data_IF_521555800282
#
_entry.id   IF_521555800282
#
_cell.length_a   1.000
_cell.length_b   1.000
_cell.length_c   1.000
_cell.angle_alpha   90.00
_cell.angle_beta   90.00
_cell.angle_gamma   90.00
#
_symmetry.space_group_name_H-M   'P 1'
#
loop_
_entity.id
_entity.type
_entity.pdbx_description
1 polymer ?
#
# COMPACT_ATOMS: atom_id res chain seq x y z
N UNK A 1 16.41 -2.63 -19.45
CA UNK A 1 17.01 -2.72 -18.21
C UNK A 1 16.93 -1.78 -17.69
N UNK A 2 17.00 -0.53 -17.72
CA UNK A 2 17.24 0.68 -16.40
C UNK A 2 15.81 1.03 -15.85
N UNK A 3 14.83 0.52 -16.39
CA UNK A 3 13.38 0.29 -15.85
C UNK A 3 12.98 -0.50 -14.64
N UNK A 4 13.46 -1.93 -14.88
CA UNK A 4 13.36 -2.69 -14.41
C UNK A 4 14.74 -2.51 -13.12
N UNK A 5 15.60 -2.08 -13.06
CA UNK A 5 16.88 -1.95 -12.27
C UNK A 5 16.44 -0.50 -11.17
N UNK A 6 16.08 0.46 -11.83
CA UNK A 6 14.88 1.35 -10.97
C UNK A 6 14.01 1.04 -10.48
N UNK A 7 12.82 -0.20 -10.55
CA UNK A 7 12.05 -0.75 -9.64
C UNK A 7 12.45 -1.57 -8.79
N UNK A 8 13.54 -2.25 -9.06
CA UNK A 8 14.15 -3.56 -8.08
C UNK A 8 15.29 -2.65 -6.74
N UNK A 9 15.63 -1.61 -7.57
CA UNK A 9 16.41 -0.44 -6.42
C UNK A 9 15.27 0.59 -5.66
N UNK A 10 14.48 0.74 -5.80
CA UNK A 10 13.10 1.63 -5.36
C UNK A 10 12.26 0.20 -4.48
N UNK A 11 12.13 -0.95 -5.00
CA UNK A 11 11.65 -1.96 -4.08
C UNK A 11 13.22 -2.26 -3.24
N UNK A 12 14.33 -2.25 -3.59
CA UNK A 12 15.18 -2.49 -2.42
C UNK A 12 15.99 -1.50 -1.67
N UNK A 13 15.60 0.02 -1.65
CA UNK A 13 15.66 1.21 -0.55
C UNK A 13 14.30 0.79 0.40
N UNK A 14 13.49 0.09 0.11
CA UNK A 14 12.69 -0.22 1.07
C UNK A 14 12.64 -1.07 2.44
N UNK A 15 14.46 -1.91 2.07
CA UNK A 15 14.88 -2.42 2.87
C UNK A 15 15.76 -2.15 3.93
N UNK A 16 15.48 -2.97 5.00
CA UNK A 16 15.99 -2.54 6.07
C UNK A 16 17.78 -2.25 6.18
N UNK A 17 17.92 -3.71 5.37
CA UNK A 17 19.24 -4.25 4.88
C UNK A 17 20.04 -3.12 4.05
N UNK A 18 19.33 -2.26 2.63
CA UNK A 18 19.48 -1.54 2.29
C UNK A 18 20.51 -0.15 2.64
N UNK A 19 20.11 0.17 3.95
CA UNK A 19 19.99 1.22 4.80
C UNK A 19 20.89 1.46 6.00
N UNK A 20 20.74 0.95 6.35
CA UNK A 20 21.43 0.44 7.52
C UNK A 20 23.22 0.14 6.89
N UNK A 21 23.65 -0.54 5.59
CA UNK A 21 24.41 -0.66 4.73
C UNK A 21 24.89 0.77 4.28
N UNK A 22 24.18 1.36 4.05
CA UNK A 22 24.55 2.69 3.82
C UNK A 22 25.06 3.52 4.47
N UNK A 23 24.62 3.16 6.40
CA UNK A 23 25.31 3.85 7.19
C UNK A 23 26.33 3.40 7.67
N UNK A 24 26.83 2.26 7.26
CA UNK A 24 28.10 1.23 7.20
C UNK A 24 28.90 1.98 6.09
N UNK A 25 28.74 1.71 5.33
CA UNK A 25 29.43 2.90 4.49
C UNK A 25 29.85 4.01 4.36
N UNK A 26 28.86 4.87 4.86
CA UNK A 26 29.07 6.10 5.84
C UNK A 26 30.27 6.14 6.58
N UNK A 27 30.27 5.62 7.65
CA UNK A 27 31.41 4.79 8.69
C UNK A 27 32.37 4.94 8.26
N UNK A 28 32.53 3.95 7.06
CA UNK A 28 34.07 3.49 6.10
C UNK A 28 33.98 4.81 5.16
N UNK A 29 33.51 5.46 4.83
CA UNK A 29 33.73 6.77 4.08
C UNK A 29 34.28 7.63 4.39
N UNK A 30 33.77 8.11 5.90
CA UNK A 30 34.40 8.91 6.99
C UNK A 30 35.60 8.58 7.01
N UNK A 31 35.98 7.30 7.51
CA UNK A 31 37.62 7.03 7.88
C UNK A 31 38.08 7.15 6.67
N UNK A 32 38.26 6.48 5.83
CA UNK A 32 38.57 7.42 3.78
C UNK A 32 38.51 8.82 4.45
N UNK A 33 38.14 9.46 4.22
CA UNK A 33 37.81 11.40 4.13
C UNK A 33 39.01 11.73 5.02
N UNK A 34 38.90 11.09 6.53
CA UNK A 34 39.95 11.54 7.80
C UNK A 34 41.26 11.06 7.31
N UNK A 35 41.40 10.16 6.17
CA UNK A 35 42.84 9.85 6.07
C UNK A 35 42.98 10.97 4.99
N UNK A 36 42.20 11.33 3.88
CA UNK A 36 42.73 12.46 3.41
C UNK A 36 42.77 13.29 3.61
N UNK A 37 41.83 14.00 4.49
CA UNK A 37 41.98 14.88 5.27
C UNK A 37 43.17 15.61 6.09
N UNK A 38 43.95 14.90 6.70
CA UNK A 38 44.85 14.60 7.66
C UNK A 38 45.56 15.82 7.54
N UNK A 39 46.20 16.22 6.39
CA UNK A 39 46.98 17.05 6.33
C UNK A 39 46.11 18.47 5.93
N UNK A 40 45.24 18.76 5.82
CA UNK A 40 44.29 20.13 6.04
C UNK A 40 43.76 20.69 6.93
N UNK A 41 43.82 20.13 8.08
CA UNK A 41 43.63 20.04 9.26
C UNK A 41 44.88 20.60 10.64
N UNK A 42 44.39 22.12 10.81
CA UNK A 42 44.99 22.27 12.03
C UNK A 42 45.86 21.53 12.90
N UNK A 43 46.67 21.28 13.52
CA UNK A 43 47.24 20.92 14.32
C UNK A 43 46.66 21.13 15.94
N UNK A 44 46.29 22.52 15.72
CA UNK A 44 45.47 23.51 16.89
C UNK A 44 44.56 22.49 17.10
N UNK A 45 43.70 21.82 16.62
CA UNK A 45 42.22 21.35 16.85
C UNK A 45 42.21 20.28 17.46
N UNK A 46 42.81 19.38 17.09
CA UNK A 46 42.42 17.96 18.66
C UNK A 46 42.66 18.00 19.62
N UNK A 47 43.72 18.78 20.38
CA UNK A 47 43.60 19.09 21.95
C UNK A 47 42.53 19.75 22.34
N UNK A 48 42.27 20.50 21.26
CA UNK A 48 40.50 21.43 21.93
C UNK A 48 39.13 20.43 21.42
N UNK A 49 39.38 19.47 20.60
CA UNK A 49 37.81 18.51 20.71
C UNK A 49 38.05 17.78 21.41
N UNK A 50 38.50 17.19 22.23
CA UNK A 50 38.54 16.32 22.98
C UNK A 50 38.43 15.07 22.46
N UNK A 51 39.63 14.65 22.16
CA UNK A 51 39.60 13.09 21.16
C UNK A 51 39.20 12.18 22.00
N UNK A 52 39.65 11.72 23.22
CA UNK A 52 39.13 11.11 24.10
C UNK A 52 37.53 10.75 24.05
N UNK A 53 36.68 12.38 24.54
CA UNK A 53 35.32 11.98 23.78
C UNK A 53 34.25 11.09 22.84
N UNK A 54 35.31 10.82 21.87
CA UNK A 54 34.60 10.52 20.67
C UNK A 54 34.77 8.96 21.04
N UNK A 55 35.42 8.27 22.09
CA UNK A 55 35.37 6.79 21.92
C UNK A 55 34.51 6.40 23.04
N UNK A 56 34.06 7.17 23.60
CA UNK A 56 32.79 7.30 25.13
C UNK A 56 31.62 7.52 24.23
N UNK A 57 31.55 8.39 23.87
CA UNK A 57 30.09 8.93 23.02
C UNK A 57 29.94 7.58 21.92
N UNK A 58 30.38 7.22 21.09
CA UNK A 58 30.54 6.10 20.10
C UNK A 58 30.27 4.72 20.85
N UNK A 59 30.80 4.21 21.63
CA UNK A 59 30.55 3.60 22.91
C UNK A 59 29.08 3.06 23.52
N UNK A 60 28.77 4.63 23.82
CA UNK A 60 27.57 4.58 23.93
C UNK A 60 26.19 4.41 23.08
N UNK A 61 26.83 5.01 22.00
CA UNK A 61 26.03 5.21 21.07
C UNK A 61 25.86 3.53 20.45
N UNK A 62 26.72 2.50 20.52
CA UNK A 62 26.90 1.17 19.86
C UNK A 62 25.90 0.37 21.35
N UNK A 63 26.53 0.09 22.56
CA UNK A 63 25.58 0.03 23.20
C UNK A 63 24.48 0.05 23.38
N UNK A 64 24.23 1.44 23.23
CA UNK A 64 22.41 2.31 23.60
C UNK A 64 21.27 1.82 22.40
N UNK A 65 22.15 1.62 20.75
CA UNK A 65 21.27 1.57 19.78
C UNK A 65 21.05 0.17 19.42
N UNK A 66 21.75 -1.09 19.95
CA UNK A 66 21.51 -2.28 19.67
C UNK A 66 20.20 -2.13 20.36
N UNK A 67 19.99 -2.12 21.57
CA UNK A 67 19.08 -2.12 22.74
C UNK A 67 17.48 -1.06 22.40
N UNK A 68 17.76 0.20 21.76
CA UNK A 68 16.78 1.07 21.11
C UNK A 68 16.25 -0.02 19.62
N UNK A 69 17.75 -0.69 18.99
CA UNK A 69 16.72 -1.26 17.74
C UNK A 69 15.56 -2.83 18.16
N UNK A 70 16.65 -3.57 19.16
CA UNK A 70 15.76 -4.45 19.95
C UNK A 70 14.47 -3.82 20.62
N UNK A 71 13.98 -3.00 20.80
CA UNK A 71 12.82 -2.68 21.94
C UNK A 71 12.24 -2.13 20.44
N UNK A 72 12.46 -1.53 19.54
CA UNK A 72 11.49 -0.69 18.41
C UNK A 72 11.07 -1.56 17.85
N UNK A 73 11.91 -2.76 17.40
CA UNK A 73 11.71 -4.55 16.42
C UNK A 73 10.72 -4.89 17.30
N UNK A 74 10.58 -5.37 18.56
CA UNK A 74 9.51 -5.94 19.60
C UNK A 74 8.12 -5.17 19.79
N UNK A 75 8.12 -3.69 19.64
CA UNK A 75 6.75 -3.29 19.96
C UNK A 75 6.70 -3.04 18.47
N UNK A 76 7.06 -2.94 17.51
CA UNK A 76 6.47 -3.17 16.02
C UNK A 76 5.62 -4.34 15.83
N UNK A 77 6.39 -5.60 16.29
CA UNK A 77 6.13 -6.82 15.79
C UNK A 77 5.00 -6.88 16.81
N UNK A 78 4.92 -6.22 18.11
CA UNK A 78 3.35 -6.49 19.34
C UNK A 78 2.68 -5.57 18.51
N UNK A 79 2.84 -4.47 17.98
CA UNK A 79 1.77 -3.29 17.09
C UNK A 79 1.17 -3.93 16.05
N UNK A 80 2.01 -4.69 15.16
CA UNK A 80 1.42 -5.32 14.37
C UNK A 80 0.96 -6.24 14.30
N UNK A 81 0.88 -7.58 15.38
CA UNK A 81 0.11 -8.34 15.93
C UNK A 81 -1.25 -8.07 16.52
N UNK A 82 -1.51 -6.72 17.26
CA UNK A 82 -2.54 -5.83 18.00
C UNK A 82 -3.45 -5.80 16.79
N UNK A 83 -2.60 -4.79 15.82
CA UNK A 83 -3.60 -4.74 14.34
C UNK A 83 -3.82 -5.92 13.25
N UNK A 84 -3.33 -6.97 13.51
CA UNK A 84 -3.78 -7.98 12.89
C UNK A 84 -5.24 -8.71 13.68
N UNK A 85 -4.64 -8.77 14.93
CA UNK A 85 -6.01 -9.00 15.74
C UNK A 85 -7.25 -8.59 15.57
N UNK A 86 -7.20 -7.22 15.28
CA UNK A 86 -8.18 -6.10 15.40
C UNK A 86 -9.03 -5.56 13.78
N UNK A 87 -7.94 -5.43 13.27
CA UNK A 87 -8.30 -4.87 11.86
C UNK A 87 -8.27 -6.05 10.47
N UNK A 88 -7.58 -6.98 10.12
CA UNK A 88 -7.95 -7.81 9.47
C UNK A 88 -6.36 -8.44 8.86
N UNK A 89 -6.46 -9.87 8.65
CA UNK A 89 -4.92 -10.64 7.99
C UNK A 89 -4.53 -9.75 7.17
N UNK A 90 -5.14 -9.42 6.44
CA UNK A 90 -5.40 -9.14 5.13
C UNK A 90 -4.26 -7.16 4.65
N UNK A 91 -4.72 -6.31 6.08
CA UNK A 91 -4.48 -5.62 6.06
C UNK A 91 -2.40 -5.11 6.22
N UNK A 92 -2.15 -6.10 6.88
CA UNK A 92 -0.62 -6.69 7.11
C UNK A 92 0.42 -6.14 6.17
N UNK A 93 0.23 -6.99 4.92
CA UNK A 93 1.00 -6.20 3.87
C UNK A 93 0.86 -4.48 3.80
N UNK A 94 0.05 -3.63 3.72
CA UNK A 94 -0.18 -2.60 3.49
C UNK A 94 0.52 -1.95 4.83
N UNK A 95 0.55 -2.21 6.02
CA UNK A 95 1.18 -1.88 6.84
C UNK A 95 2.32 -1.54 7.01
N UNK A 96 3.29 -2.82 6.46
CA UNK A 96 4.63 -2.95 6.66
C UNK A 96 5.30 -2.54 5.32
N UNK A 97 4.78 -1.79 4.69
CA UNK A 97 5.35 -0.52 3.47
C UNK A 97 5.63 0.55 4.32
N UNK A 98 5.60 0.76 5.41
CA UNK A 98 5.21 1.68 6.46
C UNK A 98 6.96 2.16 6.59
N UNK A 99 7.62 3.00 5.40
CA UNK A 99 8.55 3.57 5.65
C UNK A 99 8.98 4.47 6.77
N UNK A 100 8.39 4.97 7.22
CA UNK A 100 8.63 5.79 8.41
C UNK A 100 9.08 4.81 9.64
N UNK A 101 8.56 3.44 10.39
CA UNK A 101 8.78 2.50 10.71
C UNK A 101 10.36 2.18 10.51
N UNK A 102 10.10 1.41 9.27
CA UNK A 102 12.30 1.27 8.65
C UNK A 102 12.85 2.04 8.56
N UNK A 103 12.20 3.54 8.45
CA UNK A 103 13.50 4.73 8.13
C UNK A 103 13.85 4.87 10.08
N UNK A 104 13.27 4.86 10.80
CA UNK A 104 13.94 4.35 12.43
C UNK A 104 14.60 3.66 12.39
N UNK A 105 14.13 2.18 12.26
CA UNK A 105 14.95 0.94 12.53
C UNK A 105 16.29 0.85 12.02
N UNK A 106 16.55 1.50 10.69
CA UNK A 106 17.29 1.28 10.13
C UNK A 106 18.56 2.31 10.83
N UNK A 107 18.09 3.49 10.93
CA UNK A 107 18.84 4.96 11.55
C UNK A 107 19.06 4.49 12.88
N UNK A 108 18.54 3.61 13.12
CA UNK A 108 19.36 3.01 14.76
C UNK A 108 20.19 1.64 14.77
N UNK A 109 19.58 0.92 13.79
CA UNK A 109 20.98 -0.25 13.53
C UNK A 109 22.30 0.42 12.84
N UNK A 110 22.31 1.52 11.73
CA UNK A 110 23.04 2.22 11.05
C UNK A 110 23.88 2.46 12.24
N UNK A 111 23.57 3.58 13.27
CA UNK A 111 24.07 4.18 14.05
C UNK A 111 24.84 3.29 15.42
N UNK A 112 24.64 2.02 15.43
CA UNK A 112 25.04 1.21 15.62
C UNK A 112 26.40 0.82 14.99
N UNK A 113 26.30 0.15 13.63
CA UNK A 113 27.06 -0.20 12.83
C UNK A 113 28.26 0.92 12.41
N UNK A 114 27.46 1.91 12.57
CA UNK A 114 29.08 3.45 12.47
C UNK A 114 29.83 3.40 13.48
N UNK A 115 29.14 3.63 14.60
CA UNK A 115 29.83 3.39 16.01
C UNK A 115 30.66 2.53 16.38
N UNK A 116 30.85 0.91 15.65
CA UNK A 116 31.83 -0.06 15.76
C UNK A 116 32.44 -0.14 14.98
N UNK A 117 32.49 0.55 13.05
CA UNK A 117 33.38 0.52 12.45
C UNK A 117 33.99 1.98 13.20
N UNK A 118 33.45 2.90 14.07
CA UNK A 118 34.29 3.86 14.55
C UNK A 118 35.31 3.38 15.21
N UNK A 119 34.54 2.78 16.66
CA UNK A 119 35.66 1.82 17.32
C UNK A 119 36.94 1.25 16.99
N UNK A 120 36.39 0.45 16.22
CA UNK A 120 37.17 -0.57 15.49
C UNK A 120 38.31 0.35 14.91
N UNK A 121 38.70 1.38 14.10
CA UNK A 121 38.95 2.26 13.17
C UNK A 121 40.19 2.99 14.26
N UNK A 122 39.51 3.51 15.32
CA UNK A 122 40.08 4.35 16.43
C UNK A 122 40.97 3.17 17.12
N UNK A 123 40.86 1.96 17.51
CA UNK A 123 41.39 1.33 18.00
C UNK A 123 42.71 0.74 17.58
N UNK A 124 42.27 0.95 15.59
CA UNK A 124 43.54 0.32 15.66
C UNK A 124 44.72 1.30 15.10
N UNK A 125 44.17 2.54 15.34
CA UNK A 125 45.26 3.67 15.18
C UNK A 125 45.25 4.21 13.69
N UNK A 126 44.05 3.90 12.72
CA UNK A 126 43.71 3.88 11.61
C UNK A 126 43.49 5.51 11.42
N UNK A 127 42.89 6.35 12.19
CA UNK A 127 42.33 7.65 12.30
C UNK A 127 43.52 8.91 12.65
N UNK A 128 44.57 8.47 12.98
CA UNK A 128 45.27 9.80 13.44
C UNK A 128 44.96 10.72 14.62
N UNK A 129 45.13 11.71 15.01
CA UNK A 129 45.01 12.42 16.00
C UNK A 129 43.80 13.69 15.66
N UNK A 130 44.12 14.36 13.87
CA UNK A 130 43.51 15.15 12.70
C UNK A 130 42.39 14.71 12.65
N UNK A 131 42.71 12.83 12.06
CA UNK A 131 41.10 12.45 11.54
C UNK A 131 40.10 12.28 13.08
N UNK A 132 40.61 11.91 13.97
CA UNK A 132 39.30 11.92 15.69
C UNK A 132 38.51 13.42 15.12
N UNK A 133 38.70 14.43 15.18
CA UNK A 133 38.64 15.59 14.67
C UNK A 133 37.06 15.48 13.65
N UNK A 134 37.50 15.07 12.71
CA UNK A 134 36.53 14.63 11.61
C UNK A 134 35.51 13.72 11.90
N UNK A 135 35.69 12.85 13.01
CA UNK A 135 35.04 11.62 13.24
C UNK A 135 33.89 12.05 14.29
N UNK A 136 34.74 13.08 15.01
CA UNK A 136 33.83 13.88 15.78
C UNK A 136 32.54 14.58 15.61
N UNK A 137 32.92 15.30 14.82
CA UNK A 137 31.79 16.05 13.92
C UNK A 137 30.93 15.41 12.86
N UNK A 138 31.68 14.14 12.20
CA UNK A 138 30.30 13.13 12.12
C UNK A 138 30.14 13.05 13.00
N UNK A 139 30.31 12.15 14.44
CA UNK A 139 29.65 11.40 15.11
C UNK A 139 28.46 12.33 15.98
N UNK A 140 28.75 13.68 16.10
CA UNK A 140 27.72 15.25 16.03
C UNK A 140 26.48 15.11 15.23
N UNK A 141 26.61 15.13 13.84
CA UNK A 141 25.72 14.63 13.09
C UNK A 141 24.95 13.71 13.21
N UNK A 142 25.67 12.56 13.52
CA UNK A 142 24.93 11.26 13.75
C UNK A 142 24.02 11.11 15.38
N UNK A 143 24.10 11.83 16.11
CA UNK A 143 23.43 11.93 17.18
C UNK A 143 22.12 12.87 16.78
N UNK A 144 22.45 13.86 16.17
CA UNK A 144 21.42 14.45 16.15
C UNK A 144 20.30 13.89 15.06
N UNK A 145 20.83 13.44 14.31
CA UNK A 145 19.96 12.34 13.02
C UNK A 145 19.39 11.10 14.06
N UNK A 146 19.88 11.16 14.95
CA UNK A 146 19.62 9.55 16.19
C UNK A 146 18.23 10.76 16.63
N UNK A 147 18.55 11.92 17.73
CA UNK A 147 17.72 12.03 18.54
C UNK A 147 16.68 12.61 17.56
N UNK A 148 16.39 13.03 16.48
CA UNK A 148 15.35 13.55 15.40
C UNK A 148 14.58 12.24 15.26
N UNK A 149 15.08 11.19 14.74
CA UNK A 149 14.86 9.67 14.56
C UNK A 149 13.95 9.14 15.44
N UNK A 150 14.60 9.12 17.16
CA UNK A 150 13.72 8.84 17.68
C UNK A 150 12.53 9.25 18.27
N UNK A 151 12.76 10.50 18.46
CA UNK A 151 11.44 11.93 18.56
C UNK A 151 10.66 11.11 17.58
N UNK A 152 10.61 11.19 16.39
CA UNK A 152 9.77 11.10 15.37
C UNK A 152 8.84 9.59 15.36
N UNK A 153 10.05 8.72 16.04
CA UNK A 153 9.49 7.28 16.39
C UNK A 153 8.88 7.28 17.73
N UNK A 154 9.17 7.79 18.45
CA UNK A 154 7.69 7.72 19.77
C UNK A 154 6.47 8.29 18.89
N UNK A 155 6.39 9.50 18.48
CA UNK A 155 5.34 10.04 18.04
C UNK A 155 4.69 9.58 17.01
N UNK A 156 5.37 8.47 16.29
CA UNK A 156 5.10 7.88 15.42
C UNK A 156 4.47 6.56 15.89
N UNK A 157 5.14 6.16 16.99
CA UNK A 157 4.33 4.85 18.15
C UNK A 157 3.28 4.82 18.66
N UNK A 158 3.09 6.51 18.70
CA UNK A 158 1.98 6.80 19.74
C UNK A 158 0.47 6.89 18.87
N UNK A 159 0.74 6.75 17.24
CA UNK A 159 -0.18 6.53 16.23
C UNK A 159 -0.01 4.81 15.97
N UNK A 160 0.73 4.28 16.05
CA UNK A 160 0.50 3.09 15.53
C UNK A 160 0.28 2.12 16.69
N UNK A 161 -1.33 1.72 16.17
CA UNK A 161 -2.08 0.79 16.83
C UNK A 161 -3.30 1.73 17.18
N UNK A 162 -3.78 2.65 16.78
CA UNK A 162 -4.94 3.26 16.89
C UNK A 162 -5.59 2.49 15.64
N UNK A 163 -6.73 2.40 15.85
CA UNK A 163 -7.89 1.79 14.34
C UNK A 163 -7.91 3.04 13.49
N UNK A 164 -8.11 4.24 13.93
CA UNK A 164 -7.75 5.50 13.09
C UNK A 164 -6.85 5.58 12.38
N UNK A 165 -5.68 5.44 12.28
CA UNK A 165 -4.07 5.78 11.66
C UNK A 165 -3.70 4.79 11.16
N UNK A 166 -4.38 3.42 11.11
CA UNK A 166 -4.01 2.25 10.52
C UNK A 166 -4.78 2.11 9.37
N UNK A 167 -6.56 2.84 9.69
CA UNK A 167 -7.73 2.81 8.58
C UNK A 167 -7.32 3.59 7.29
N UNK A 168 -6.55 5.26 7.84
CA UNK A 168 -5.87 6.34 7.40
C UNK A 168 -4.94 5.62 5.94
N UNK A 169 -3.79 4.65 6.93
CA UNK A 169 -2.89 3.77 5.89
C UNK A 169 -3.77 3.13 4.97
N UNK A 170 -4.12 2.29 5.42
CA UNK A 170 -5.29 1.41 4.29
C UNK A 170 -6.06 2.45 3.62
N UNK A 171 -6.74 3.58 3.47
CA UNK A 171 -7.25 4.30 2.92
C UNK A 171 -6.46 4.91 1.50
N UNK A 172 -5.44 5.54 2.21
CA UNK A 172 -4.01 6.01 1.36
C UNK A 172 -3.83 5.16 0.59
N UNK A 173 -3.13 4.04 1.13
CA UNK A 173 -2.89 2.67 -0.03
C UNK A 173 -4.04 2.48 -1.07
N UNK A 174 -5.09 2.44 -0.91
CA UNK A 174 -6.60 2.08 -1.58
C UNK A 174 -6.95 3.31 -2.72
N UNK A 175 -6.93 4.44 -2.08
CA UNK A 175 -6.89 5.59 -2.70
C UNK A 175 -5.34 5.93 -3.93
N UNK A 176 -4.29 5.33 -3.53
CA UNK A 176 -3.20 5.31 -4.30
C UNK A 176 -3.37 4.07 -5.55
N UNK A 177 -3.66 2.99 -5.40
CA UNK A 177 -3.99 2.01 -6.32
C UNK A 177 -5.63 2.52 -6.88
N UNK A 178 -6.45 3.31 -6.49
CA UNK A 178 -7.39 3.73 -7.55
C UNK A 178 -6.98 5.27 -8.40
N UNK A 179 -6.03 5.88 -7.88
CA UNK A 179 -5.73 6.77 -8.75
C UNK A 179 -4.79 6.38 -9.88
N UNK A 180 -3.89 5.36 -9.50
CA UNK A 180 -3.06 4.89 -10.59
C UNK A 180 -3.66 4.36 -11.50
N UNK A 181 -5.29 3.22 -11.61
CA UNK A 181 -6.05 2.88 -12.57
C UNK A 181 -6.71 4.38 -13.37
N UNK A 182 -7.43 5.66 -12.75
CA UNK A 182 -7.85 6.26 -12.78
C UNK A 182 -7.11 7.18 -13.91
N UNK A 183 -5.51 7.06 -13.70
CA UNK A 183 -4.59 8.02 -14.84
C UNK A 183 -4.52 7.29 -15.79
N UNK A 184 -4.25 5.83 -15.57
CA UNK A 184 -3.99 4.66 -16.74
C UNK A 184 -5.15 4.22 -16.91
N UNK A 185 -6.14 4.60 -17.38
CA UNK A 185 -7.65 3.32 -17.68
C UNK A 185 -6.87 2.33 -18.67
N UNK A 186 -7.73 0.90 -18.25
CA UNK A 186 -7.45 -0.30 -18.87
C UNK A 186 -5.64 -0.53 -18.98
N UNK A 187 -5.28 -0.12 -17.78
CA UNK A 187 -3.30 -0.49 -17.98
C UNK A 187 -2.93 0.51 -18.68
N UNK A 188 -3.04 1.61 -19.23
CA UNK A 188 -2.90 2.32 -20.33
C UNK A 188 -2.78 1.21 -21.85
N UNK A 189 -4.42 0.25 -21.96
CA UNK A 189 -4.21 -0.12 -22.92
C UNK A 189 -5.73 0.36 -23.76
N UNK A 190 -6.66 -0.09 -24.61
CA UNK A 190 -7.94 -0.18 -24.97
C UNK A 190 -8.92 -0.18 -24.41
N UNK A 191 -10.20 -0.52 -24.01
CA UNK A 191 -11.27 -0.96 -23.35
C UNK A 191 -11.39 -2.48 -24.49
N UNK A 192 -11.58 -2.86 -23.40
CA UNK A 192 -12.01 -4.00 -24.63
C UNK A 192 -13.97 -4.35 -24.55
N UNK A 193 -14.22 -4.47 -25.91
CA UNK A 193 -15.94 -4.66 -25.82
C UNK A 193 -16.49 -5.52 -25.10
N UNK A 194 -17.52 -5.48 -23.98
CA UNK A 194 -18.02 -6.30 -23.05
C UNK A 194 -18.87 -6.98 -23.54
N UNK A 195 -19.20 -7.10 -25.21
CA UNK A 195 -20.27 -8.04 -25.93
C UNK A 195 -19.58 -9.34 -26.62
N UNK A 196 -18.50 -8.71 -27.30
CA UNK A 196 -17.43 -9.27 -28.21
C UNK A 196 -16.58 -10.27 -27.34
N UNK A 197 -17.19 -11.75 -27.99
CA UNK A 197 -16.05 -12.81 -27.54
C UNK A 197 -14.82 -12.62 -28.04
N UNK A 198 -13.89 -12.97 -27.52
CA UNK A 198 -12.44 -12.98 -27.39
C UNK A 198 -11.96 -13.76 -28.33
N UNK A 199 -11.15 -13.20 -29.72
CA UNK A 199 -10.96 -13.86 -30.81
C UNK A 199 -9.56 -14.26 -30.48
N UNK A 200 -8.59 -15.30 -31.34
CA UNK A 200 -7.88 -15.71 -31.00
C UNK A 200 -6.98 -16.83 -30.37
N UNK A 201 -6.07 -17.17 -30.03
CA UNK A 201 -5.81 -18.03 -29.70
C UNK A 201 -6.02 -18.10 -27.55
N UNK A 202 -6.44 -18.50 -26.70
CA UNK A 202 -5.24 -18.67 -25.31
C UNK A 202 -3.84 -18.59 -25.20
N UNK A 203 -3.44 -17.74 -24.30
CA UNK A 203 -2.73 -18.11 -23.42
C UNK A 203 -3.20 -18.75 -22.39
N UNK A 204 -2.69 -19.70 -21.55
CA UNK A 204 -3.30 -19.93 -20.29
C UNK A 204 -2.21 -19.70 -19.53
N UNK A 205 -3.13 -19.74 -17.80
CA UNK A 205 -2.09 -19.91 -16.86
C UNK A 205 -1.13 -21.08 -16.69
N UNK A 206 -0.26 -20.85 -15.82
CA UNK A 206 0.69 -22.18 -15.60
C UNK A 206 1.07 -22.77 -13.96
N UNK A 207 0.05 -22.01 -13.40
CA UNK A 207 -0.28 -22.22 -11.75
C UNK A 207 -1.60 -21.61 -11.64
N UNK A 208 -2.22 -22.57 -9.98
CA UNK A 208 -3.13 -21.41 -9.76
C UNK A 208 -2.87 -20.34 -8.70
N UNK A 209 -3.77 -19.35 -8.47
CA UNK A 209 -3.01 -18.18 -7.78
C UNK A 209 -3.59 -16.42 -8.14
N UNK A 210 -3.86 -15.74 -7.40
CA UNK A 210 -4.13 -14.34 -7.62
C UNK A 210 -3.11 -13.36 -8.77
N UNK A 211 -3.83 -13.12 -9.83
CA UNK A 211 -2.97 -12.33 -10.77
C UNK A 211 -2.68 -10.82 -10.16
N UNK A 212 -1.64 -10.56 -9.81
CA UNK A 212 -0.96 -9.50 -9.14
C UNK A 212 -0.59 -8.18 -10.01
N UNK A 213 0.28 -8.99 -11.06
CA UNK A 213 0.84 -7.90 -12.05
C UNK A 213 0.54 -7.88 -13.36
N UNK A 214 0.49 -7.61 -14.33
CA UNK A 214 0.73 -7.28 -16.01
C UNK A 214 2.00 -6.16 -16.33
N UNK A 215 2.79 -6.98 -16.69
CA UNK A 215 3.83 -5.85 -17.22
C UNK A 215 3.37 -5.52 -19.04
N UNK A 216 2.66 -4.63 -18.89
CA UNK A 216 2.20 -3.94 -20.32
C UNK A 216 3.45 -3.39 -21.21
N UNK A 217 4.60 -2.80 -20.62
CA UNK A 217 5.87 -2.26 -21.39
C UNK A 217 6.10 -4.33 -22.32
N UNK A 218 6.47 -5.04 -21.82
CA UNK A 218 6.58 -6.43 -22.04
C UNK A 218 5.47 -6.76 -23.01
N UNK A 219 4.35 -6.70 -22.92
CA UNK A 219 3.55 -7.52 -23.60
C UNK A 219 3.22 -6.20 -25.06
N UNK A 220 3.41 -5.34 -25.20
CA UNK A 220 3.43 -4.39 -26.14
C UNK A 220 4.79 -4.55 -26.93
N UNK A 221 5.88 -4.63 -25.97
CA UNK A 221 7.46 -5.20 -27.00
C UNK A 221 6.77 -6.43 -27.76
N UNK A 222 6.09 -7.40 -27.12
CA UNK A 222 5.92 -8.65 -27.56
C UNK A 222 5.03 -8.61 -29.01
N UNK A 223 4.01 -7.94 -28.35
CA UNK A 223 3.12 -7.74 -29.46
C UNK A 223 3.39 -6.96 -30.90
N UNK A 224 4.42 -6.12 -30.85
CA UNK A 224 4.73 -5.20 -32.23
C UNK A 224 3.86 -4.86 -32.87
N UNK A 225 3.92 -4.49 -34.36
CA UNK A 225 3.05 -4.12 -35.00
C UNK A 225 1.78 -4.83 -35.58
N UNK A 226 2.35 -6.25 -35.51
CA UNK A 226 1.58 -7.15 -36.34
C UNK A 226 0.05 -7.94 -35.28
N UNK A 227 0.43 -7.71 -34.46
CA UNK A 227 -0.29 -8.18 -33.20
C UNK A 227 -1.28 -7.71 -32.64
N UNK A 228 -2.66 -8.03 -31.43
CA UNK A 228 -3.57 -7.79 -30.90
C UNK A 228 -3.27 -8.60 -29.71
N UNK A 229 -3.74 -8.16 -28.56
CA UNK A 229 -3.54 -8.95 -27.59
C UNK A 229 -4.87 -8.27 -26.68
N UNK A 230 -5.70 -9.29 -26.03
CA UNK A 230 -6.69 -8.73 -25.05
C UNK A 230 -6.99 -9.54 -24.22
N UNK A 231 -6.28 -9.00 -23.16
CA UNK A 231 -6.47 -9.54 -21.66
C UNK A 231 -7.73 -10.66 -21.23
N UNK A 232 -7.67 -11.62 -20.63
CA UNK A 232 -9.01 -12.09 -19.87
C UNK A 232 -9.29 -12.21 -18.77
N UNK A 233 -8.00 -11.55 -17.95
CA UNK A 233 -8.16 -11.52 -16.61
C UNK A 233 -7.79 -10.02 -15.76
N UNK A 234 -8.43 -9.51 -14.97
CA UNK A 234 -7.59 -8.14 -14.15
C UNK A 234 -6.45 -8.60 -13.26
N UNK A 235 -5.51 -7.45 -12.54
CA UNK A 235 -4.92 -7.69 -11.70
C UNK A 235 -6.15 -7.76 -9.88
N UNK A 236 -6.13 -8.80 -9.34
CA UNK A 236 -7.20 -9.67 -8.17
C UNK A 236 -7.82 -10.35 -8.46
N UNK A 237 -7.82 -10.87 -9.62
CA UNK A 237 -8.50 -12.44 -10.38
C UNK A 237 -7.50 -13.58 -9.99
N UNK A 238 -8.57 -14.35 -9.29
CA UNK A 238 -8.13 -15.82 -9.20
C UNK A 238 -8.50 -16.53 -10.02
N UNK A 239 -7.01 -16.92 -10.32
CA UNK A 239 -6.96 -18.19 -11.88
C UNK A 239 -6.47 -19.44 -11.87
N UNK A 240 -6.38 -20.22 -12.25
CA UNK A 240 -6.64 -21.62 -12.62
C UNK A 240 -5.69 -21.86 -14.30
N UNK A 241 -5.10 -23.11 -14.04
CA UNK A 241 -4.42 -23.16 -15.67
C UNK A 241 -5.14 -23.86 -16.36
N UNK A 242 -6.39 -23.67 -16.06
CA UNK A 242 -7.65 -24.27 -17.27
C UNK A 242 -7.78 -22.65 -18.00
N UNK A 243 -7.41 -21.28 -17.19
CA UNK A 243 -8.17 -20.32 -17.53
C UNK A 243 -7.11 -19.29 -18.59
N UNK A 244 -7.46 -18.60 -19.46
CA UNK A 244 -6.90 -17.65 -20.18
C UNK A 244 -6.09 -16.55 -19.66
N UNK A 245 -5.08 -16.47 -19.42
CA UNK A 245 -4.12 -14.74 -19.34
C UNK A 245 -4.53 -13.59 -19.80
N UNK A 246 -4.49 -13.77 -21.22
CA UNK A 246 -4.69 -13.33 -22.60
C UNK A 246 -5.24 -14.05 -23.41
N UNK A 247 -5.80 -13.82 -24.30
CA UNK A 247 -5.65 -13.94 -25.97
C UNK A 247 -5.21 -13.41 -27.43
N UNK A 248 -4.63 -13.54 -28.12
CA UNK A 248 -3.56 -13.46 -28.30
C UNK A 248 -4.04 -13.77 -30.22
N UNK A 249 -3.77 -12.69 -31.53
CA UNK A 249 -4.15 -12.74 -32.59
C UNK A 249 -2.85 -12.26 -33.47
N UNK A 250 -2.72 -12.68 -34.60
CA UNK A 250 -1.58 -12.48 -35.57
C UNK A 250 0.27 -12.63 -34.64
N UNK A 251 0.19 -13.29 -33.84
CA UNK A 251 1.45 -13.58 -33.29
C UNK A 251 1.80 -15.37 -33.38
N UNK A 252 2.55 -15.98 -33.37
CA UNK A 252 3.23 -17.42 -33.68
C UNK A 252 3.21 -17.99 -31.96
N UNK A 253 2.79 -19.00 -32.06
CA UNK A 253 2.47 -20.01 -30.42
C UNK A 253 3.89 -19.60 -29.73
N UNK A 254 4.71 -19.81 -30.65
CA UNK A 254 6.61 -19.51 -29.94
C UNK A 254 6.30 -18.57 -28.86
N UNK A 255 5.69 -17.79 -29.07
CA UNK A 255 5.87 -16.10 -28.31
C UNK A 255 5.26 -16.62 -26.81
N UNK A 256 4.42 -17.59 -26.90
CA UNK A 256 3.25 -17.89 -25.53
C UNK A 256 3.90 -17.93 -24.32
N UNK A 257 5.20 -18.35 -24.28
CA UNK A 257 6.20 -18.60 -22.84
C UNK A 257 6.71 -17.25 -22.24
N UNK A 258 6.81 -16.39 -23.25
CA UNK A 258 7.32 -15.10 -22.99
C UNK A 258 6.08 -14.01 -23.00
N UNK A 259 5.11 -14.30 -23.14
CA UNK A 259 3.92 -13.71 -23.25
C UNK A 259 3.08 -14.58 -22.01
N UNK A 260 3.10 -15.36 -21.44
CA UNK A 260 3.04 -15.66 -19.92
C UNK A 260 3.66 -14.84 -18.98
N UNK A 261 5.02 -15.03 -18.93
CA UNK A 261 6.32 -14.18 -18.36
C UNK A 261 6.02 -12.75 -18.18
N UNK A 262 5.07 -11.88 -18.88
CA UNK A 262 4.96 -10.54 -18.60
C UNK A 262 3.74 -10.74 -17.08
N UNK A 263 2.90 -11.65 -16.76
CA UNK A 263 1.93 -12.46 -15.76
C UNK A 263 2.70 -12.19 -14.89
N UNK A 264 2.35 -11.93 -13.42
CA UNK A 264 2.55 -12.24 -11.89
C UNK A 264 1.35 -13.25 -11.38
N UNK A 265 1.50 -13.92 -11.09
CA UNK A 265 0.87 -14.91 -10.32
C UNK A 265 1.46 -15.52 -8.68
N UNK A 266 0.12 -15.21 -7.59
CA UNK A 266 0.77 -15.48 -6.58
C UNK A 266 -0.58 -16.35 -5.55
N UNK A 267 0.04 -16.64 -4.46
CA UNK A 267 -1.12 -17.47 -3.40
C UNK A 267 -1.60 -16.67 -2.75
N UNK A 268 -1.03 -15.01 -2.85
CA UNK A 268 -1.66 -13.90 -2.01
C UNK A 268 -2.24 -12.60 -2.82
N UNK A 269 -2.84 -12.23 -2.65
CA UNK A 269 -3.54 -10.88 -3.50
C UNK A 269 -2.94 -9.49 -3.21
N UNK A 270 -2.53 -9.21 -3.51
CA UNK A 270 -1.96 -7.81 -3.41
C UNK A 270 -2.52 -6.38 -3.73
N UNK A 271 -2.02 -5.14 -3.76
CA UNK A 271 -2.63 -3.66 -4.04
C UNK A 271 -2.59 -3.59 -4.97
N UNK A 272 -1.06 -3.58 -5.50
CA UNK A 272 -0.22 -2.38 -6.54
C UNK A 272 -0.65 -2.62 -7.36
N UNK A 273 -1.40 -3.17 -8.24
CA UNK A 273 -2.66 -3.15 -9.68
C UNK A 273 -3.87 -3.34 -9.19
N UNK A 274 -4.45 -4.04 -8.06
CA UNK A 274 -5.66 -3.95 -7.84
C UNK A 274 -6.67 -2.96 -7.33
N UNK A 275 -7.60 -2.31 -7.98
CA UNK A 275 -7.87 -0.97 -6.97
C UNK A 275 -8.90 -1.62 -6.04
N UNK A 276 -9.78 -2.40 -6.27
CA UNK A 276 -10.66 -3.71 -5.50
C UNK A 276 -10.25 -3.76 -3.90
N UNK A 277 -8.86 -3.78 -3.93
CA UNK A 277 -8.28 -4.51 -2.71
C UNK A 277 -8.54 -3.94 -1.53
N UNK A 278 -8.53 -2.45 -1.61
CA UNK A 278 -8.60 -1.81 -0.48
C UNK A 278 -9.92 -1.72 0.45
N UNK A 279 -11.23 -1.32 -0.97
CA UNK A 279 -12.22 -1.39 -0.51
C UNK A 279 -12.45 -2.74 0.19
N UNK A 280 -12.31 -4.00 -0.67
CA UNK A 280 -12.12 -5.48 0.11
C UNK A 280 -11.61 -5.37 1.98
N UNK A 281 -10.66 -4.65 2.03
CA UNK A 281 -9.92 -4.78 3.38
C UNK A 281 -10.35 -3.75 4.03
N UNK A 282 -11.09 -2.61 3.50
CA UNK A 282 -12.12 -1.45 4.41
C UNK A 282 -12.90 -1.93 4.17
N UNK A 283 -14.23 -3.10 4.05
CA UNK A 283 -15.02 -4.02 4.11
C UNK A 283 -14.72 -4.54 5.44
N UNK A 284 -13.78 -5.52 5.39
CA UNK A 284 -13.19 -6.61 6.29
C UNK A 284 -13.27 -5.57 7.82
N UNK A 285 -12.54 -4.69 7.27
CA UNK A 285 -12.62 -3.71 9.11
C UNK A 285 -13.90 -3.37 9.51
N UNK A 286 -14.69 -2.66 8.80
CA UNK A 286 -16.45 -2.69 8.97
C UNK A 286 -16.81 -3.84 9.32
N UNK A 287 -16.63 -4.78 9.01
CA UNK A 287 -17.19 -6.19 9.09
C UNK A 287 -16.82 -6.73 10.58
N UNK A 288 -15.19 -6.80 10.78
CA UNK A 288 -15.13 -6.80 12.50
C UNK A 288 -15.14 -6.27 13.23
N UNK A 289 -15.36 -4.60 12.87
CA UNK A 289 -16.34 -4.12 13.67
C UNK A 289 -17.96 -4.17 14.45
N UNK A 290 -18.55 -4.70 13.19
CA UNK A 290 -19.98 -5.25 13.49
C UNK A 290 -20.22 -6.80 14.26
N UNK A 291 -19.18 -7.61 14.44
CA UNK A 291 -19.45 -8.70 15.43
C UNK A 291 -19.77 -8.46 16.43
N UNK A 292 -20.69 -9.60 16.99
CA UNK A 292 -22.00 -9.46 17.70
C UNK A 292 -20.65 -9.37 18.94
N UNK A 293 -19.60 -10.13 19.39
CA UNK A 293 -18.92 -10.01 20.75
C UNK A 293 -18.30 -8.73 20.84
N UNK A 294 -18.39 -7.60 19.81
CA UNK A 294 -17.34 -6.63 19.60
C UNK A 294 -17.50 -5.42 19.49
N UNK A 295 -18.92 -5.55 18.65
CA UNK A 295 -19.98 -4.54 18.07
C UNK A 295 -19.45 -2.99 18.30
N UNK A 296 -18.50 -2.08 17.43
CA UNK A 296 -18.40 -1.17 17.58
C UNK A 296 -18.64 -0.37 16.24
N UNK A 297 -19.93 0.35 16.29
CA UNK A 297 -20.91 1.12 14.95
C UNK A 297 -20.28 2.40 14.47
N UNK A 298 -18.90 3.03 15.58
CA UNK A 298 -18.38 4.20 15.10
C UNK A 298 -17.36 3.66 14.32
N UNK A 299 -16.25 2.92 14.63
CA UNK A 299 -15.78 2.39 13.76
C UNK A 299 -15.92 1.94 12.04
N UNK A 300 -17.57 1.16 12.21
CA UNK A 300 -18.08 0.95 10.50
C UNK A 300 -18.54 2.29 10.55
N UNK A 301 -19.20 3.27 11.10
CA UNK A 301 -19.95 4.29 10.85
C UNK A 301 -18.32 4.81 9.55
N UNK A 302 -17.25 5.24 10.53
CA UNK A 302 -15.98 6.33 9.95
C UNK A 302 -15.34 5.29 8.69
N UNK A 303 -15.56 3.74 8.53
CA UNK A 303 -15.03 2.93 7.83
C UNK A 303 -16.11 3.28 6.65
N UNK A 304 -17.22 3.22 6.75
CA UNK A 304 -17.92 3.53 5.37
C UNK A 304 -17.56 5.38 4.95
N UNK A 305 -17.53 6.42 5.79
CA UNK A 305 -16.86 7.50 5.45
C UNK A 305 -15.57 7.46 4.75
N UNK A 306 -14.51 6.37 4.78
CA UNK A 306 -13.46 6.32 4.05
C UNK A 306 -13.78 5.53 2.51
N UNK A 307 -14.42 4.69 2.36
CA UNK A 307 -15.06 4.01 1.22
C UNK A 307 -15.71 4.77 0.48
N UNK A 308 -16.41 5.41 1.00
CA UNK A 308 -16.88 7.25 0.36
C UNK A 308 -16.70 7.95 -0.15
N UNK A 309 -15.34 8.37 0.45
CA UNK A 309 -14.35 9.11 -0.19
C UNK A 309 -13.85 8.64 -1.12
N UNK A 310 -13.30 6.93 -1.05
CA UNK A 310 -12.71 6.28 -2.31
C UNK A 310 -13.49 6.44 -3.32
N UNK A 311 -14.35 6.03 -3.38
CA UNK A 311 -15.92 6.01 -4.34
C UNK A 311 -16.53 7.35 -5.14
N UNK A 312 -16.34 8.49 -4.55
CA UNK A 312 -16.07 9.93 -5.15
C UNK A 312 -15.18 10.06 -5.98
N UNK A 313 -14.10 9.68 -5.95
CA UNK A 313 -13.28 9.73 -6.53
C UNK A 313 -13.23 8.88 -8.33
N UNK A 314 -14.27 7.92 -8.17
CA UNK A 314 -14.42 7.58 -9.28
C UNK A 314 -15.42 8.07 -10.00
N UNK A 315 -16.21 9.24 -9.17
CA UNK A 315 -17.45 10.17 -9.82
C UNK A 315 -16.82 11.63 -10.50
N UNK A 316 -15.53 11.45 -10.46
CA UNK A 316 -14.90 12.70 -11.29
C UNK A 316 -14.82 12.07 -12.39
N UNK A 317 -15.42 13.07 -13.76
CA UNK A 317 -15.24 13.44 -14.92
C UNK A 317 -13.48 13.89 -14.97
N UNK A 318 -13.16 12.65 -15.96
CA UNK A 318 -11.60 13.07 -16.22
C UNK A 318 -11.56 12.93 -17.80
N UNK A 319 -10.34 13.75 -18.57
CA UNK A 319 -10.48 13.85 -20.01
C UNK A 319 -9.61 12.49 -20.34
N UNK A 320 -10.49 12.34 -21.41
CA UNK A 320 -9.93 10.50 -22.07
C UNK A 320 -8.29 11.05 -22.31
N UNK A 321 -7.82 10.08 -21.32
CA UNK A 321 -6.29 9.83 -21.91
C UNK A 321 -5.78 8.75 -23.22
N UNK A 322 -5.09 9.51 -23.92
CA UNK A 322 -4.79 8.53 -25.53
C UNK A 322 -3.98 6.89 -24.30
N UNK A 323 -4.15 6.13 -25.22
CA UNK A 323 -3.92 4.60 -24.48
C UNK A 323 -2.46 4.71 -25.27
N UNK A 324 -1.50 4.63 -24.36
CA UNK A 324 -0.23 3.90 -24.37
C UNK A 324 -0.13 2.69 -24.91
N UNK A 325 -0.83 1.99 -24.90
CA UNK A 325 -0.46 0.58 -25.55
C UNK A 325 -2.37 0.08 -26.46
N UNK A 326 -2.14 0.64 -27.61
CA UNK A 326 -3.41 1.05 -28.57
C UNK A 326 -3.70 -0.77 -28.89
N UNK A 327 -3.07 -1.62 -28.61
CA UNK A 327 -2.78 -2.67 -29.50
C UNK A 327 -3.42 -4.04 -28.50
N UNK A 328 -3.50 -3.60 -26.97
CA UNK A 328 -3.88 -4.30 -25.55
C UNK A 328 -5.53 -4.47 -25.57
N UNK A 329 -6.22 -4.86 -25.67
CA UNK A 329 -7.55 -4.84 -25.45
C UNK A 329 -7.59 -5.49 -23.49
N UNK A 330 -7.75 -4.28 -22.42
CA UNK A 330 -8.14 -4.87 -21.22
C UNK A 330 -9.40 -4.79 -20.81
N UNK A 331 -9.87 -5.64 -20.01
CA UNK A 331 -11.06 -5.50 -19.50
C UNK A 331 -12.17 -4.29 -18.23
N UNK A 332 -12.73 -3.59 -18.75
CA UNK A 332 -13.38 -2.80 -17.94
C UNK A 332 -13.28 -3.38 -16.15
N UNK A 333 -12.95 -2.55 -15.26
CA UNK A 333 -13.21 -2.77 -13.92
C UNK A 333 -14.80 -2.87 -13.62
N UNK A 334 -14.87 -4.22 -12.87
CA UNK A 334 -16.48 -4.32 -12.74
C UNK A 334 -16.71 -3.25 -11.43
N UNK A 335 -17.83 -2.31 -11.59
CA UNK A 335 -18.52 -1.55 -10.92
C UNK A 335 -19.29 -2.55 -9.46
N UNK A 336 -19.99 -3.42 -10.23
CA UNK A 336 -20.86 -4.01 -9.56
C UNK A 336 -19.68 -5.09 -8.41
N UNK A 337 -19.18 -5.57 -8.93
CA UNK A 337 -17.55 -6.74 -7.86
C UNK A 337 -17.41 -5.37 -7.18
N UNK A 338 -16.75 -4.19 -7.65
CA UNK A 338 -16.11 -3.22 -6.62
C UNK A 338 -17.21 -2.69 -5.28
N UNK A 339 -18.47 -2.38 -5.39
CA UNK A 339 -19.88 -2.32 -4.66
C UNK A 339 -19.93 -3.90 -4.01
N UNK A 340 -20.24 -4.96 -4.69
CA UNK A 340 -19.92 -5.72 -3.87
C UNK A 340 -19.23 -6.58 -2.90
N UNK A 341 -17.93 -6.09 -3.49
CA UNK A 341 -16.99 -6.26 -2.28
C UNK A 341 -16.66 -5.43 -0.97
N UNK A 342 -17.64 -4.70 -1.34
CA UNK A 342 -17.20 -3.62 0.18
C UNK A 342 -18.66 -3.58 0.69
N UNK A 343 -20.18 -2.83 0.15
CA UNK A 343 -21.39 -3.10 0.63
C UNK A 343 -22.29 -4.27 1.00
N UNK A 344 -22.13 -4.91 -0.05
CA UNK A 344 -23.04 -6.65 0.65
C UNK A 344 -22.28 -7.16 1.64
N UNK A 345 -21.36 -7.39 2.03
CA UNK A 345 -21.03 -7.95 3.80
C UNK A 345 -20.87 -6.89 4.62
N UNK A 346 -20.78 -5.04 4.34
CA UNK A 346 -21.41 -4.41 5.63
C UNK A 346 -22.92 -4.25 5.75
N UNK A 347 -23.83 -4.53 4.22
CA UNK A 347 -24.98 -4.43 4.62
C UNK A 347 -25.39 -5.20 5.28
N UNK A 348 -24.96 -6.82 5.27
CA UNK A 348 -25.26 -7.76 5.89
C UNK A 348 -24.84 -7.69 7.32
N UNK A 349 -23.68 -7.32 7.96
CA UNK A 349 -23.81 -7.62 9.29
C UNK A 349 -23.89 -6.00 9.93
N UNK A 350 -24.12 -5.15 9.38
CA UNK A 350 -24.62 -3.90 9.81
C UNK A 350 -27.12 -3.78 10.18
N UNK A 351 -27.25 -4.94 9.41
CA UNK A 351 -28.56 -5.04 9.54
C UNK A 351 -29.42 -5.12 10.62
N UNK A 352 -28.97 -5.57 12.17
CA UNK A 352 -29.42 -5.30 13.45
C UNK A 352 -29.21 -3.86 13.77
N UNK A 353 -28.21 -2.96 13.24
CA UNK A 353 -27.77 -1.86 13.58
C UNK A 353 -28.33 -0.54 13.23
N UNK A 354 -29.01 -0.06 13.49
CA UNK A 354 -29.89 0.90 12.78
C UNK A 354 -29.29 2.39 12.18
N UNK A 355 -28.29 2.87 13.65
CA UNK A 355 -27.12 3.99 12.70
C UNK A 355 -26.19 3.97 12.10
N UNK A 356 -25.91 2.35 11.64
CA UNK A 356 -24.67 2.19 10.87
C UNK A 356 -25.59 1.73 9.64
N UNK A 357 -26.35 1.16 9.34
CA UNK A 357 -27.63 1.44 8.39
C UNK A 357 -27.87 2.65 7.93
N UNK A 358 -28.04 3.62 8.46
CA UNK A 358 -28.30 4.81 8.41
C UNK A 358 -27.08 5.48 7.34
N UNK A 359 -26.38 5.39 7.98
CA UNK A 359 -24.55 5.95 7.46
C UNK A 359 -24.53 5.50 6.22
N UNK A 360 -24.97 3.54 6.27
CA UNK A 360 -24.84 3.94 4.53
C UNK A 360 -26.05 3.93 3.43
N UNK A 361 -27.22 3.62 3.75
CA UNK A 361 -27.99 4.53 3.09
C UNK A 361 -27.46 5.58 2.54
N UNK A 362 -26.98 6.71 3.83
CA UNK A 362 -26.50 8.70 3.22
C UNK A 362 -25.49 8.38 2.78
N UNK A 363 -24.66 7.06 2.77
CA UNK A 363 -23.07 6.68 1.68
C UNK A 363 -23.44 6.89 0.11
N UNK A 364 -24.44 5.52 0.03
CA UNK A 364 -25.17 5.02 -1.23
C UNK A 364 -25.91 6.33 -1.75
N UNK A 365 -26.65 7.46 -1.20
CA UNK A 365 -27.19 8.80 -1.55
C UNK A 365 -26.48 9.59 -2.79
N UNK A 366 -25.18 9.73 -1.27
CA UNK A 366 -24.02 10.87 -1.71
C UNK A 366 -23.52 10.30 -3.05
N UNK A 367 -23.31 8.99 -3.24
CA UNK A 367 -22.76 8.40 -4.52
C UNK A 367 -23.32 8.43 -5.70
N UNK A 368 -24.95 8.46 -5.20
CA UNK A 368 -26.05 8.51 -6.97
C UNK A 368 -26.36 9.98 -6.82
N UNK A 369 -25.89 10.57 -6.20
CA UNK A 369 -26.22 12.34 -6.70
C UNK A 369 -24.92 13.00 -7.67
N UNK A 370 -23.74 12.44 -7.28
CA UNK A 370 -22.00 12.51 -8.07
C UNK A 370 -22.27 11.78 -8.96
N UNK A 371 -22.96 10.45 -9.23
CA UNK A 371 -22.36 9.41 -10.38
C UNK A 371 -22.74 9.34 -11.45
N UNK A 372 -22.26 8.89 -12.20
CA UNK A 372 -22.88 8.16 -13.50
C UNK A 372 -24.17 7.24 -13.28
N UNK A 373 -24.70 7.00 -14.62
CA UNK A 373 -25.86 6.04 -14.23
C UNK A 373 -25.41 4.38 -13.94
N UNK A 374 -23.92 4.22 -14.50
CA UNK A 374 -23.85 2.84 -13.71
C UNK A 374 -24.08 2.91 -12.22
N UNK A 375 -23.01 4.23 -11.68
CA UNK A 375 -22.69 4.29 -10.23
C UNK A 375 -24.07 4.13 -9.57
N UNK A 376 -25.45 5.09 -10.41
CA UNK A 376 -26.64 4.96 -9.99
C UNK A 376 -27.13 3.55 -9.75
N UNK A 377 -26.90 2.79 -10.52
CA UNK A 377 -27.55 1.31 -10.99
C UNK A 377 -27.17 0.69 -9.47
N UNK A 378 -25.95 0.82 -8.89
CA UNK A 378 -24.97 0.15 -8.32
C UNK A 378 -25.82 0.38 -6.99
N UNK A 379 -25.79 2.04 -7.01
CA UNK A 379 -26.20 2.51 -5.27
C UNK A 379 -27.68 1.70 -5.05
N UNK A 380 -28.11 2.25 -6.31
CA UNK A 380 -29.89 1.36 -5.90
C UNK A 380 -29.86 0.07 -5.58
N UNK A 381 -29.20 -1.09 -5.95
CA UNK A 381 -29.21 -2.22 -5.91
C UNK A 381 -28.73 -2.32 -4.55
N UNK A 382 -27.53 -1.93 -4.23
CA UNK A 382 -26.72 -1.48 -2.61
C UNK A 382 -28.40 -1.19 -1.46
N UNK A 383 -28.57 -0.56 -1.89
CA UNK A 383 -29.80 0.48 -1.05
C UNK A 383 -30.44 -0.47 -0.35
N UNK A 384 -31.60 -0.95 -1.61
CA UNK A 384 -32.23 -1.85 -1.98
C UNK A 384 -31.58 -3.44 -1.18
N UNK A 385 -30.83 -3.79 -0.84
CA UNK A 385 -30.46 -5.01 -0.21
C UNK A 385 -30.05 -4.83 0.93
N UNK A 386 -29.69 -3.50 1.38
CA UNK A 386 -29.22 -3.49 2.56
C UNK A 386 -30.42 -3.12 3.11
N UNK A 387 -31.03 -2.23 2.81
CA UNK A 387 -32.86 -2.17 3.22
C UNK A 387 -33.36 -3.51 3.92
N UNK A 388 -33.29 -4.43 2.49
CA UNK A 388 -34.02 -5.62 3.25
C UNK A 388 -33.69 -6.38 4.16
N UNK A 389 -32.34 -6.46 4.29
CA UNK A 389 -31.88 -7.18 5.13
C UNK A 389 -32.36 -6.71 6.77
N UNK A 390 -32.19 -5.47 7.05
CA UNK A 390 -32.62 -4.58 7.77
C UNK A 390 -33.99 -4.90 8.27
N UNK A 391 -34.86 -4.72 7.21
CA UNK A 391 -36.43 -4.85 7.90
C UNK A 391 -36.74 -6.47 8.29
N UNK A 392 -35.67 -7.44 7.99
CA UNK A 392 -36.03 -9.11 8.17
C UNK A 392 -34.93 -8.79 9.91
N UNK A 393 -34.63 -7.72 10.38
CA UNK A 393 -33.52 -7.99 11.46
C UNK A 393 -33.89 -7.03 12.76
N UNK A 394 -34.49 -6.06 11.84
CA UNK A 394 -34.50 -5.31 13.26
C UNK A 394 -36.02 -5.39 13.92
N UNK A 395 -35.62 -4.80 15.02
CA UNK A 395 -37.05 -5.22 16.06
C UNK A 395 -38.28 -4.66 16.42
N UNK A 396 -37.51 -3.19 16.10
CA UNK A 396 -38.32 -1.80 16.25
C UNK A 396 -38.53 -1.20 14.86
N UNK A 397 -39.98 -0.96 14.79
CA UNK A 397 -41.00 -0.14 13.52
C UNK A 397 -39.95 0.90 13.70
N UNK A 398 -40.00 1.66 13.96
CA UNK A 398 -39.34 3.15 13.56
C UNK A 398 -38.34 3.03 13.34
N UNK A 399 -37.06 2.28 13.93
CA UNK A 399 -36.05 2.21 12.92
C UNK A 399 -36.05 1.39 11.57
N UNK A 400 -36.97 0.78 11.44
CA UNK A 400 -37.33 0.23 9.61
C UNK A 400 -38.01 1.12 9.27
N UNK A 401 -38.63 2.31 10.02
CA UNK A 401 -39.06 3.89 8.93
C UNK A 401 -38.08 4.85 9.01
N UNK A 402 -37.18 4.47 9.43
CA UNK A 402 -36.17 5.61 9.30
C UNK A 402 -35.00 5.71 8.11
N UNK A 403 -34.70 3.86 7.63
CA UNK A 403 -33.99 3.40 7.17
C UNK A 403 -35.12 3.11 5.42
N UNK A 404 -36.41 3.04 5.64
CA UNK A 404 -37.44 3.25 4.61
C UNK A 404 -36.82 4.14 3.83
N UNK A 405 -37.47 5.72 4.38
CA UNK A 405 -37.31 6.86 4.46
C UNK A 405 -35.74 7.40 3.45
N UNK A 406 -34.94 6.76 4.35
CA UNK A 406 -33.48 7.02 3.63
C UNK A 406 -33.35 6.37 2.60
N UNK A 407 -33.78 5.19 2.14
CA UNK A 407 -33.85 4.41 1.13
C UNK A 407 -34.56 5.08 -0.19
N UNK A 408 -35.67 5.24 0.42
CA UNK A 408 -36.46 5.92 -0.80
C UNK A 408 -36.23 7.26 -1.10
N UNK A 409 -35.23 8.17 -0.59
CA UNK A 409 -34.00 9.17 -1.40
C UNK A 409 -33.02 8.66 -1.99
N UNK A 410 -32.41 7.67 -1.66
CA UNK A 410 -31.44 7.21 -2.60
C UNK A 410 -32.24 6.69 -3.83
N UNK A 411 -33.39 5.97 -3.80
CA UNK A 411 -34.32 6.22 -5.14
C UNK A 411 -34.50 6.67 -5.95
N UNK A 412 -35.41 8.40 -5.16
CA UNK A 412 -35.74 9.30 -5.52
C UNK A 412 -34.41 9.86 -6.62
N UNK A 413 -33.26 10.15 -5.93
CA UNK A 413 -32.00 10.97 -6.06
C UNK A 413 -31.45 10.11 -7.76
N UNK A 414 -32.01 8.47 -7.34
CA UNK A 414 -31.81 7.62 -8.41
C UNK A 414 -32.13 8.01 -9.97
N UNK A 415 -33.77 7.93 -10.00
CA UNK A 415 -34.69 8.68 -10.83
C UNK A 415 -34.68 9.83 -11.81
N UNK A 416 -33.90 11.27 -11.16
CA UNK A 416 -34.06 12.18 -11.06
C UNK A 416 -33.22 12.39 -11.96
N UNK A 417 -32.46 11.87 -12.88
CA UNK A 417 -31.41 12.50 -14.14
C UNK A 417 -31.50 10.81 -14.54
#
# INVERSE_FOLDING_TARGET
MLARLGWVLRGLQRRLWFRATLFSVAGVATALLALLLRDHIPASLPAKVGADAVDKILTIIASSMLAVTTFSLSTMVTAYNAAASSVTPRAYPLLLEDSTTQNALATFLGSFLFSLVGIIALSTGLYGDNGRVVLFAVTLVVILLIVFTLLRWIDHLSRLGQLDATSDSIEDAARHSLQRWLTHPYLGGVAAPVDEPANGRPVLADRTGYLQRVDMPLLADLCGDRGRLRLAAMPGAFLDPAQPLLWVEGLPPEKDARLRAAFTLDARRVHDQDPRFGLTVLGEIATGALVPSRSDSGTAIAILGRAQRLLTELTERREPVEPRYPRIEVPELSLDDLFDDFFLPVGRDAAPLVEVGMRLQKSLARLAVQGDARIRRECLRHSRLALARAEATLGQAEDRVILQQLAADVERLCASR
#
